data_IF_008481663843
#
_entry.id   IF_008481663843
#
_cell.length_a   1.000
_cell.length_b   1.000
_cell.length_c   1.000
_cell.angle_alpha   90.00
_cell.angle_beta   90.00
_cell.angle_gamma   90.00
#
_symmetry.space_group_name_H-M   'P 1'
#
loop_
_entity.id
_entity.type
_entity.pdbx_description
1 polymer ?
#
# COMPACT_ATOMS: atom_id res chain seq x y z
N UNK A 1 24.72 14.54 26.76
CA UNK A 1 24.21 15.43 26.15
C UNK A 1 23.00 15.45 26.38
N UNK A 2 22.89 16.58 26.15
CA UNK A 2 21.12 17.07 26.78
C UNK A 2 20.07 16.81 25.39
N UNK A 3 18.95 16.06 25.76
CA UNK A 3 17.52 15.91 24.69
C UNK A 3 17.08 17.52 25.19
N UNK A 4 16.70 17.53 23.80
CA UNK A 4 16.14 18.91 23.83
C UNK A 4 14.18 18.30 23.30
N UNK A 5 13.71 18.65 24.57
CA UNK A 5 12.12 18.43 24.39
C UNK A 5 11.93 19.24 23.26
N UNK A 6 10.95 18.57 22.40
CA UNK A 6 9.68 19.88 20.98
C UNK A 6 8.19 19.99 21.87
N UNK A 7 8.50 21.19 22.21
CA UNK A 7 7.29 21.80 22.61
C UNK A 7 6.81 22.09 21.75
N UNK A 8 5.39 21.51 21.66
CA UNK A 8 4.43 21.65 20.54
C UNK A 8 4.06 22.97 20.49
N UNK A 9 4.05 24.10 19.00
CA UNK A 9 3.80 25.30 19.03
C UNK A 9 3.27 25.76 17.72
N UNK A 10 1.86 26.05 18.00
CA UNK A 10 0.62 26.29 17.16
C UNK A 10 0.91 27.53 16.44
N UNK A 11 0.88 27.44 14.96
CA UNK A 11 0.73 28.54 14.04
C UNK A 11 -0.67 29.31 13.80
N UNK A 12 -1.24 30.57 14.50
CA UNK A 12 -1.80 31.17 13.45
C UNK A 12 -2.70 30.77 12.57
N UNK A 13 -3.53 30.19 12.44
CA UNK A 13 -4.65 29.88 11.43
C UNK A 13 -5.07 31.44 11.09
N UNK A 14 -4.83 32.16 10.12
CA UNK A 14 -5.83 33.46 9.16
C UNK A 14 -5.18 33.42 8.35
N UNK A 15 -5.34 32.66 7.00
CA UNK A 15 -5.05 33.03 5.30
C UNK A 15 -4.74 31.98 4.72
N UNK A 16 -5.53 30.92 4.77
CA UNK A 16 -5.53 30.00 3.21
C UNK A 16 -7.28 29.26 3.34
N UNK A 17 -7.89 29.90 3.69
CA UNK A 17 -9.24 29.50 2.79
C UNK A 17 -9.54 30.16 1.58
N UNK A 18 -9.09 29.66 0.70
CA UNK A 18 -9.32 29.47 -1.09
C UNK A 18 -10.22 28.73 -1.11
N UNK A 19 -11.58 29.03 -1.77
CA UNK A 19 -12.66 27.75 -2.22
C UNK A 19 -11.93 27.27 -3.22
N UNK A 20 -11.98 25.66 -3.41
CA UNK A 20 -11.94 24.59 -4.26
C UNK A 20 -12.23 24.79 -5.62
N UNK A 21 -13.62 25.64 -5.78
CA UNK A 21 -14.37 25.80 -7.20
C UNK A 21 -12.55 26.77 -8.07
N UNK A 22 -12.01 27.88 -7.43
CA UNK A 22 -11.16 28.26 -7.90
C UNK A 22 -10.12 28.10 -8.27
N UNK A 23 -9.57 26.90 -7.55
CA UNK A 23 -8.22 26.13 -7.89
C UNK A 23 -8.40 25.38 -9.60
N UNK A 24 -9.61 24.82 -9.68
CA UNK A 24 -9.89 24.13 -11.08
C UNK A 24 -9.84 24.81 -12.26
N UNK A 25 -10.19 25.98 -12.19
CA UNK A 25 -10.31 27.16 -13.28
C UNK A 25 -8.75 27.59 -14.12
N UNK A 26 -7.62 27.66 -13.55
CA UNK A 26 -6.41 28.31 -14.18
C UNK A 26 -5.53 27.51 -14.67
N UNK A 27 -5.86 25.96 -15.38
CA UNK A 27 -5.18 25.23 -16.34
C UNK A 27 -5.62 25.15 -17.17
N UNK A 28 -7.29 25.08 -17.86
CA UNK A 28 -7.95 25.10 -18.67
C UNK A 28 -7.93 25.95 -20.30
N UNK A 29 -6.79 25.75 -20.41
CA UNK A 29 -6.15 26.62 -21.47
C UNK A 29 -4.85 25.83 -22.41
N UNK A 30 -5.30 24.90 -23.19
CA UNK A 30 -4.38 24.11 -24.35
C UNK A 30 -5.16 23.48 -25.08
N UNK A 31 -6.34 23.62 -26.23
CA UNK A 31 -6.99 22.29 -26.00
C UNK A 31 -6.25 21.76 -27.81
N UNK A 32 -5.17 20.75 -27.50
CA UNK A 32 -4.85 20.23 -28.50
C UNK A 32 -5.75 19.41 -28.63
N UNK A 33 -6.86 19.05 -29.60
CA UNK A 33 -7.54 18.43 -29.85
C UNK A 33 -6.79 17.07 -31.02
N UNK A 34 -7.04 15.61 -30.17
CA UNK A 34 -6.71 14.57 -30.84
C UNK A 34 -7.92 13.96 -30.68
N UNK A 35 -8.59 13.69 -31.59
CA UNK A 35 -9.88 13.40 -32.42
C UNK A 35 -9.67 12.16 -31.94
N UNK A 36 -10.49 11.72 -30.70
CA UNK A 36 -10.44 9.96 -30.65
C UNK A 36 -11.34 9.57 -31.88
N UNK A 37 -11.06 8.18 -32.32
CA UNK A 37 -11.59 7.38 -33.63
C UNK A 37 -12.68 6.60 -32.84
N UNK A 38 -13.58 7.37 -32.99
CA UNK A 38 -15.18 6.81 -33.16
C UNK A 38 -15.23 5.27 -33.29
N UNK A 39 -15.05 4.92 -31.84
CA UNK A 39 -15.05 3.10 -32.71
C UNK A 39 -16.68 2.83 -33.32
N UNK A 40 -16.77 2.32 -34.53
CA UNK A 40 -17.85 1.76 -35.24
C UNK A 40 -17.81 0.79 -34.63
N UNK A 41 -18.82 0.28 -34.34
CA UNK A 41 -19.61 -1.18 -34.21
C UNK A 41 -18.70 -2.39 -35.10
N UNK A 42 -18.33 -2.70 -34.53
CA UNK A 42 -17.61 -4.33 -34.89
C UNK A 42 -17.66 -5.26 -33.42
N UNK A 43 -18.85 -5.84 -33.33
CA UNK A 43 -18.61 -6.98 -31.86
C UNK A 43 -17.47 -8.26 -32.84
N UNK A 44 -16.34 -7.81 -31.45
CA UNK A 44 -15.31 -8.76 -31.99
C UNK A 44 -15.97 -10.36 -32.01
N UNK A 45 -16.26 -10.79 -32.88
CA UNK A 45 -16.02 -12.73 -33.31
C UNK A 45 -15.61 -13.34 -31.82
N UNK A 46 -15.90 -13.75 -31.07
CA UNK A 46 -15.71 -14.79 -30.18
C UNK A 46 -14.53 -15.67 -30.46
N UNK A 47 -13.55 -14.89 -31.51
CA UNK A 47 -12.25 -15.72 -31.47
C UNK A 47 -11.70 -16.03 -30.01
N UNK A 48 -11.47 -16.79 -29.27
CA UNK A 48 -11.62 -17.40 -27.85
C UNK A 48 -10.21 -16.28 -27.60
N UNK A 49 -10.74 -15.72 -26.40
CA UNK A 49 -10.10 -15.32 -25.48
C UNK A 49 -9.03 -16.20 -24.73
N UNK A 50 -8.03 -15.57 -24.14
CA UNK A 50 -7.14 -16.81 -23.94
C UNK A 50 -7.85 -16.67 -22.01
N UNK A 51 -7.84 -17.62 -21.69
CA UNK A 51 -8.24 -18.32 -20.28
C UNK A 51 -7.64 -17.95 -19.20
N UNK A 52 -8.43 -17.69 -18.53
CA UNK A 52 -7.63 -16.82 -16.79
C UNK A 52 -6.73 -18.04 -16.87
N UNK A 53 -4.61 -17.15 -15.97
CA UNK A 53 -4.04 -18.15 -15.53
C UNK A 53 -5.08 -18.91 -14.58
N UNK A 54 -4.71 -20.25 -14.44
CA UNK A 54 -5.16 -21.00 -12.97
C UNK A 54 -4.06 -20.61 -12.05
N UNK A 55 -4.49 -20.43 -11.18
CA UNK A 55 -3.82 -20.31 -9.96
C UNK A 55 -3.53 -21.15 -8.95
N UNK A 56 -2.01 -20.83 -8.81
CA UNK A 56 -1.29 -22.27 -7.74
C UNK A 56 -2.08 -21.55 -6.19
N UNK A 57 -2.68 -22.24 -5.48
CA UNK A 57 -3.18 -22.35 -4.39
C UNK A 57 -1.73 -22.99 -3.17
N UNK A 58 -0.99 -22.86 -2.79
CA UNK A 58 -0.10 -23.59 -2.01
C UNK A 58 0.08 -23.01 -0.92
N UNK A 59 0.89 -23.92 -0.21
CA UNK A 59 1.85 -23.28 1.06
C UNK A 59 3.66 -23.72 1.03
N UNK A 60 4.09 -23.18 2.38
CA UNK A 60 5.61 -23.29 1.94
C UNK A 60 6.20 -23.41 3.19
N UNK A 61 7.22 -23.98 4.33
CA UNK A 61 8.15 -23.47 4.97
C UNK A 61 8.49 -22.20 4.29
N UNK A 62 9.07 -21.37 5.24
CA UNK A 62 10.41 -20.58 4.60
C UNK A 62 11.88 -21.38 5.04
N UNK A 63 12.20 -21.13 4.13
CA UNK A 63 14.23 -21.82 5.00
C UNK A 63 14.73 -21.56 6.16
N UNK A 64 14.87 -20.38 6.55
CA UNK A 64 15.04 -20.34 7.52
C UNK A 64 14.04 -20.48 9.23
N UNK A 65 12.52 -20.36 8.47
CA UNK A 65 11.65 -20.92 9.55
C UNK A 65 10.72 -22.85 8.99
N UNK A 66 11.81 -23.27 9.15
CA UNK A 66 10.80 -24.83 8.49
C UNK A 66 10.11 -25.33 9.18
N UNK A 67 9.64 -25.06 10.49
CA UNK A 67 8.45 -25.02 11.46
C UNK A 67 6.89 -24.63 11.30
N UNK A 68 7.35 -23.64 10.52
CA UNK A 68 5.66 -22.70 10.06
C UNK A 68 5.71 -22.74 8.66
N UNK A 69 4.40 -22.87 8.02
CA UNK A 69 4.42 -22.36 6.80
C UNK A 69 3.81 -21.49 6.48
N UNK A 70 3.90 -20.25 5.59
CA UNK A 70 3.18 -19.37 4.52
C UNK A 70 2.29 -20.09 3.75
N UNK A 71 1.22 -19.80 3.67
CA UNK A 71 0.00 -19.96 2.57
C UNK A 71 0.25 -18.53 1.62
N UNK A 72 0.22 -19.29 0.24
CA UNK A 72 0.52 -18.02 -1.03
C UNK A 72 -0.67 -18.37 -2.17
N UNK A 73 -1.13 -17.14 -2.87
CA UNK A 73 -1.51 -17.77 -3.72
C UNK A 73 -0.69 -17.00 -5.12
N UNK A 74 -0.13 -17.98 -6.17
CA UNK A 74 0.69 -17.12 -7.39
C UNK A 74 -0.35 -17.64 -8.62
N UNK A 75 0.21 -16.52 -9.24
CA UNK A 75 -0.29 -16.67 -11.01
C UNK A 75 0.50 -16.42 -11.82
N UNK A 76 1.19 -17.52 -12.95
CA UNK A 76 2.17 -17.24 -13.44
C UNK A 76 1.73 -16.12 -14.85
N UNK A 77 3.33 -16.00 -14.89
CA UNK A 77 2.99 -14.43 -15.88
C UNK A 77 2.77 -15.46 -17.37
N UNK A 78 2.16 -14.78 -17.98
CA UNK A 78 1.85 -14.61 -19.38
C UNK A 78 2.68 -14.93 -20.44
N UNK A 79 2.43 -16.11 -20.70
CA UNK A 79 3.39 -16.88 -21.95
C UNK A 79 3.08 -16.07 -23.43
N UNK A 80 4.40 -15.49 -24.15
CA UNK A 80 4.02 -15.24 -25.40
C UNK A 80 4.28 -16.12 -26.22
N UNK A 81 4.03 -16.47 -27.20
CA UNK A 81 4.58 -17.26 -28.49
C UNK A 81 5.40 -16.16 -28.99
N UNK A 82 6.15 -16.60 -29.51
CA UNK A 82 6.98 -16.13 -30.56
C UNK A 82 7.82 -14.56 -30.35
N UNK A 83 7.79 -14.01 -28.73
CA UNK A 83 8.46 -12.46 -28.38
C UNK A 83 8.70 -13.11 -26.79
N UNK A 84 9.58 -12.14 -26.62
CA UNK A 84 9.60 -12.14 -24.92
C UNK A 84 8.85 -11.46 -24.05
N UNK A 85 8.51 -12.26 -22.96
CA UNK A 85 7.57 -11.17 -22.34
C UNK A 85 8.10 -9.99 -21.44
N UNK A 86 7.97 -9.15 -21.97
CA UNK A 86 8.70 -7.67 -21.44
C UNK A 86 8.68 -7.61 -19.67
N UNK A 87 7.89 -8.64 -18.89
CA UNK A 87 7.70 -8.58 -17.73
C UNK A 87 7.96 -10.16 -17.06
N UNK A 88 8.81 -10.85 -18.04
CA UNK A 88 9.25 -12.26 -17.66
C UNK A 88 10.48 -12.18 -16.33
N UNK A 89 11.08 -11.36 -16.13
CA UNK A 89 11.75 -11.58 -14.91
C UNK A 89 11.13 -10.28 -13.74
N UNK A 90 9.94 -10.05 -14.13
CA UNK A 90 8.93 -9.04 -12.70
C UNK A 90 7.77 -10.16 -12.59
N UNK A 91 8.00 -9.87 -11.19
CA UNK A 91 6.90 -10.25 -10.28
C UNK A 91 6.28 -9.05 -9.41
N UNK A 92 4.64 -9.22 -9.17
CA UNK A 92 4.03 -8.31 -8.66
C UNK A 92 3.60 -9.03 -7.19
N UNK A 93 3.83 -8.17 -6.01
CA UNK A 93 3.88 -8.85 -4.60
C UNK A 93 2.53 -7.77 -4.17
N UNK A 94 1.41 -8.96 -3.67
CA UNK A 94 0.03 -8.33 -2.86
C UNK A 94 0.72 -8.29 -1.46
N UNK A 95 0.89 -6.96 -0.76
CA UNK A 95 1.04 -6.97 0.87
C UNK A 95 0.06 -6.54 1.53
N UNK A 96 -0.56 -7.11 2.60
CA UNK A 96 -1.80 -7.60 3.49
C UNK A 96 -1.61 -6.12 4.10
N UNK A 97 -2.35 -5.30 4.61
CA UNK A 97 -3.09 -5.07 6.06
C UNK A 97 -2.91 -6.01 7.17
N UNK A 98 -3.09 -5.07 8.28
CA UNK A 98 -3.66 -5.98 9.13
C UNK A 98 -4.96 -6.32 8.96
N UNK A 99 -5.11 -7.62 9.71
CA UNK A 99 -6.78 -8.09 10.14
C UNK A 99 -7.26 -8.98 8.74
N UNK A 100 -6.90 -8.58 7.09
CA UNK A 100 -7.39 -9.13 6.35
C UNK A 100 -6.60 -10.09 5.15
N UNK A 101 -7.07 -10.94 4.84
CA UNK A 101 -5.73 -12.11 4.36
C UNK A 101 -5.44 -11.95 3.02
N UNK A 102 -4.93 -12.59 2.23
CA UNK A 102 -4.29 -12.66 0.90
C UNK A 102 -5.30 -12.50 0.01
N UNK A 103 -6.73 -13.57 0.58
CA UNK A 103 -7.55 -13.50 -0.10
C UNK A 103 -8.59 -12.08 -0.61
N UNK A 104 -8.25 -11.08 0.59
CA UNK A 104 -8.52 -9.71 -0.05
C UNK A 104 -7.97 -8.71 -1.21
N UNK A 105 -7.19 -9.89 -1.79
CA UNK A 105 -6.83 -8.98 -3.19
C UNK A 105 -6.95 -9.93 -4.31
N UNK A 106 -8.50 -10.75 -4.12
CA UNK A 106 -8.78 -11.50 -5.49
C UNK A 106 -9.44 -11.01 -6.40
N UNK A 107 -10.14 -10.15 -5.83
CA UNK A 107 -10.92 -9.64 -6.79
C UNK A 107 -10.49 -7.90 -7.47
N UNK A 108 -9.33 -7.48 -6.76
CA UNK A 108 -8.44 -6.75 -7.27
C UNK A 108 -7.35 -8.15 -8.44
N UNK A 109 -6.86 -8.42 -8.09
CA UNK A 109 -6.56 -9.48 -9.50
C UNK A 109 -7.23 -10.11 -10.53
N UNK A 110 -8.28 -10.65 -10.07
CA UNK A 110 -8.74 -10.87 -11.36
C UNK A 110 -9.28 -10.19 -12.32
N UNK A 111 -9.46 -8.06 -11.29
CA UNK A 111 -10.28 -7.31 -12.46
C UNK A 111 -8.71 -6.82 -13.23
N UNK A 112 -7.71 -7.12 -12.30
CA UNK A 112 -6.39 -6.79 -13.22
C UNK A 112 -6.05 -7.54 -14.94
N UNK A 113 -5.98 -8.75 -14.17
CA UNK A 113 -6.32 -9.80 -15.52
C UNK A 113 -7.15 -10.01 -16.52
N UNK A 114 -8.38 -9.70 -16.18
CA UNK A 114 -9.52 -9.23 -16.83
C UNK A 114 -9.38 -8.29 -17.98
N UNK A 115 -8.87 -7.32 -17.57
CA UNK A 115 -8.18 -5.75 -18.49
C UNK A 115 -7.00 -6.39 -19.29
N UNK A 116 -6.00 -7.44 -18.64
CA UNK A 116 -4.92 -7.52 -19.75
C UNK A 116 -5.24 -8.52 -20.62
N UNK A 117 -6.22 -9.60 -20.14
CA UNK A 117 -6.61 -10.77 -21.01
C UNK A 117 -7.37 -9.84 -22.23
N UNK A 118 -8.58 -9.06 -22.16
CA UNK A 118 -8.81 -8.32 -23.33
C UNK A 118 -8.61 -7.65 -23.72
N UNK A 119 -7.56 -6.92 -23.37
CA UNK A 119 -6.38 -6.34 -24.20
C UNK A 119 -5.75 -6.63 -25.06
N UNK A 120 -5.30 -8.33 -24.63
CA UNK A 120 -4.28 -8.92 -25.29
C UNK A 120 -3.24 -8.25 -25.39
N UNK A 121 -2.39 -8.06 -23.66
CA UNK A 121 -1.71 -7.44 -23.00
C UNK A 121 -0.96 -8.57 -22.30
N UNK A 122 0.70 -8.28 -22.12
CA UNK A 122 1.14 -9.21 -21.35
C UNK A 122 1.08 -8.98 -19.73
N UNK A 123 1.41 -9.79 -19.15
CA UNK A 123 1.00 -9.59 -17.56
C UNK A 123 2.59 -10.11 -16.75
N UNK A 124 2.83 -9.59 -15.74
CA UNK A 124 4.04 -10.42 -15.02
C UNK A 124 3.41 -11.68 -13.77
N UNK A 125 4.62 -12.70 -13.46
CA UNK A 125 3.87 -13.69 -12.39
C UNK A 125 3.20 -12.14 -10.94
N UNK A 126 2.04 -12.73 -10.74
CA UNK A 126 1.25 -12.53 -9.64
C UNK A 126 1.35 -13.01 -8.15
N UNK A 127 1.68 -12.31 -6.99
CA UNK A 127 1.83 -12.94 -5.69
C UNK A 127 1.29 -12.75 -4.48
N UNK A 128 0.11 -13.23 -4.07
CA UNK A 128 -0.52 -12.51 -2.66
C UNK A 128 -0.02 -14.11 -1.90
N UNK A 129 0.16 -13.32 -0.84
CA UNK A 129 0.73 -14.35 0.64
C UNK A 129 -0.35 -13.52 2.02
N UNK A 130 -0.61 -14.55 2.72
CA UNK A 130 -0.55 -14.68 4.28
C UNK A 130 0.92 -14.27 4.95
N UNK A 131 1.50 -13.60 5.71
CA UNK A 131 2.01 -13.48 6.92
C UNK A 131 2.39 -14.20 7.89
N UNK A 132 2.61 -14.62 8.54
CA UNK A 132 2.83 -15.98 9.65
C UNK A 132 2.10 -14.91 11.19
N UNK A 133 0.64 -15.62 11.48
CA UNK A 133 -0.40 -15.45 12.24
C UNK A 133 -1.56 -14.99 11.44
N UNK A 134 -1.60 -14.78 9.90
CA UNK A 134 -2.61 -14.00 9.17
C UNK A 134 -3.17 -14.76 8.28
N UNK A 135 -4.60 -15.19 8.11
CA UNK A 135 -5.02 -15.92 6.88
C UNK A 135 -5.03 -17.30 7.35
N UNK A 136 -4.66 -17.80 6.44
CA UNK A 136 -4.19 -19.55 6.52
C UNK A 136 -2.59 -19.82 6.96
N UNK A 137 -2.08 -18.50 7.10
CA UNK A 137 -0.78 -19.05 7.58
C UNK A 137 -0.68 -19.36 8.72
N UNK A 138 0.30 -20.93 9.43
CA UNK A 138 1.09 -20.72 10.75
C UNK A 138 1.14 -19.26 11.68
N UNK A 139 1.41 -19.90 12.67
CA UNK A 139 2.04 -18.53 13.85
C UNK A 139 3.49 -18.54 13.18
N UNK A 140 4.29 -17.42 14.02
CA UNK A 140 5.43 -17.04 13.53
C UNK A 140 5.93 -18.14 14.57
N UNK A 141 7.25 -19.22 14.30
CA UNK A 141 7.84 -19.89 15.49
C UNK A 141 7.87 -19.17 16.97
N UNK A 142 8.52 -18.16 16.61
CA UNK A 142 8.80 -16.90 17.64
C UNK A 142 7.60 -16.04 18.21
N UNK A 143 6.37 -16.25 18.15
CA UNK A 143 5.27 -15.84 18.94
C UNK A 143 4.88 -16.81 20.21
N UNK A 144 4.49 -16.50 21.22
CA UNK A 144 4.03 -16.33 22.29
C UNK A 144 2.61 -17.28 22.40
N UNK A 145 2.05 -18.10 22.69
CA UNK A 145 0.90 -19.06 23.54
C UNK A 145 0.64 -18.55 24.70
N UNK A 146 -0.77 -17.97 24.64
CA UNK A 146 -1.57 -17.71 23.39
C UNK A 146 -1.47 -16.33 23.07
N UNK A 147 -2.02 -16.19 21.73
CA UNK A 147 -2.23 -14.20 21.10
C UNK A 147 -3.25 -13.80 21.83
N UNK A 148 -3.33 -12.65 21.77
CA UNK A 148 -2.15 -11.65 20.86
C UNK A 148 -0.96 -11.36 21.43
N UNK A 149 0.58 -11.31 21.04
CA UNK A 149 1.82 -11.03 21.99
C UNK A 149 2.57 -10.36 20.61
N UNK A 150 3.84 -9.79 20.43
CA UNK A 150 4.55 -8.81 20.16
C UNK A 150 6.18 -10.41 19.88
N UNK A 151 5.92 -11.31 19.30
CA UNK A 151 6.71 -12.53 19.14
C UNK A 151 7.60 -12.31 17.83
N UNK A 152 7.50 -11.30 16.58
CA UNK A 152 8.10 -11.30 15.99
C UNK A 152 7.79 -8.93 15.26
N UNK A 153 8.57 -8.77 14.34
CA UNK A 153 8.51 -7.07 14.08
C UNK A 153 8.42 -7.29 13.16
N UNK A 154 8.26 -5.82 12.30
CA UNK A 154 7.65 -5.55 10.96
C UNK A 154 9.56 -5.79 10.26
N UNK A 155 10.31 -5.64 11.06
CA UNK A 155 12.07 -6.50 10.31
C UNK A 155 12.12 -8.14 10.29
N UNK A 156 11.99 -8.60 10.98
CA UNK A 156 11.16 -10.14 10.89
C UNK A 156 10.58 -10.05 9.63
N UNK A 157 9.24 -9.66 9.47
CA UNK A 157 8.25 -10.08 8.59
C UNK A 157 8.97 -9.87 7.35
N UNK A 158 9.75 -8.33 7.03
CA UNK A 158 10.28 -8.15 6.24
C UNK A 158 11.08 -9.21 5.36
N UNK A 159 12.33 -10.08 6.12
CA UNK A 159 13.03 -11.03 6.31
C UNK A 159 12.59 -12.34 5.47
N UNK A 160 11.13 -12.67 6.54
CA UNK A 160 10.16 -13.58 5.66
C UNK A 160 9.53 -13.35 4.36
N UNK A 161 9.18 -12.34 4.09
CA UNK A 161 8.73 -11.46 2.64
C UNK A 161 10.01 -11.98 1.50
N UNK A 162 11.45 -11.73 1.76
CA UNK A 162 12.29 -11.54 0.71
C UNK A 162 12.96 -13.02 0.85
N UNK A 163 12.76 -14.45 1.77
CA UNK A 163 12.70 -15.73 1.69
C UNK A 163 11.89 -16.42 0.75
N UNK A 164 10.64 -15.99 1.25
CA UNK A 164 9.11 -16.36 0.31
C UNK A 164 9.36 -15.91 -1.39
N UNK A 165 9.64 -14.62 -1.81
CA UNK A 165 9.65 -14.24 -3.02
C UNK A 165 11.19 -15.51 -3.65
N UNK A 166 12.57 -15.29 -2.69
CA UNK A 166 13.52 -15.91 -3.40
C UNK A 166 12.99 -17.52 -3.77
N UNK A 167 12.18 -17.92 -2.80
CA UNK A 167 12.12 -19.18 -3.15
C UNK A 167 10.65 -19.87 -4.08
N UNK A 168 9.80 -18.76 -4.48
CA UNK A 168 8.92 -18.28 -5.36
C UNK A 168 9.64 -18.09 -7.12
N UNK A 169 11.16 -17.48 -6.73
CA UNK A 169 11.56 -16.87 -7.98
C UNK A 169 12.11 -18.54 -8.70
N UNK A 170 12.76 -18.99 -7.59
CA UNK A 170 13.59 -19.96 -7.79
C UNK A 170 12.57 -21.33 -8.34
N UNK A 171 11.12 -21.15 -7.85
CA UNK A 171 10.32 -22.52 -8.25
C UNK A 171 9.63 -22.29 -9.62
N UNK A 172 9.46 -20.94 -9.74
CA UNK A 172 8.24 -20.76 -10.61
C UNK A 172 9.25 -19.77 -12.29
N UNK A 173 10.02 -19.00 -11.48
CA UNK A 173 10.39 -17.84 -12.75
C UNK A 173 12.01 -18.05 -13.18
N UNK A 174 12.57 -18.68 -12.75
CA UNK A 174 14.58 -19.39 -13.13
C UNK A 174 14.84 -20.79 -12.30
N UNK A 175 14.36 -21.88 -12.84
CA UNK A 175 14.30 -23.04 -12.23
C UNK A 175 16.27 -23.51 -12.77
N UNK A 176 16.57 -22.72 -13.98
CA UNK A 176 17.65 -22.93 -14.69
C UNK A 176 19.01 -22.40 -14.25
N UNK A 177 18.86 -20.84 -13.60
CA UNK A 177 20.10 -20.43 -12.89
C UNK A 177 19.79 -19.20 -12.69
N UNK A 178 18.88 -19.28 -11.34
CA UNK A 178 18.69 -17.45 -10.84
C UNK A 178 20.07 -16.79 -10.73
N UNK A 179 20.31 -15.83 -11.67
CA UNK A 179 22.06 -14.94 -11.58
C UNK A 179 21.50 -13.40 -11.16
N UNK A 180 20.10 -13.69 -10.79
CA UNK A 180 19.54 -12.14 -10.69
C UNK A 180 18.58 -12.19 -9.62
N UNK A 181 18.38 -11.30 -8.77
CA UNK A 181 16.67 -10.53 -7.75
C UNK A 181 15.56 -10.37 -8.93
N UNK A 182 14.60 -10.71 -9.00
CA UNK A 182 13.30 -10.41 -9.63
C UNK A 182 13.09 -9.15 -9.36
N UNK A 183 12.63 -8.40 -10.35
CA UNK A 183 12.25 -6.88 -10.55
C UNK A 183 10.91 -7.07 -9.87
N UNK A 184 10.97 -6.18 -8.79
CA UNK A 184 9.77 -6.42 -7.69
C UNK A 184 8.67 -5.14 -8.02
N UNK A 185 7.25 -5.26 -8.10
CA UNK A 185 6.61 -4.44 -7.73
C UNK A 185 5.63 -4.42 -6.51
N UNK A 186 5.16 -3.75 -5.66
CA UNK A 186 4.62 -3.73 -4.58
C UNK A 186 3.13 -3.25 -4.90
N UNK A 187 2.16 -3.78 -4.53
CA UNK A 187 1.00 -3.18 -3.95
C UNK A 187 0.75 -3.80 -3.03
N UNK A 188 0.19 -2.22 -2.18
CA UNK A 188 0.58 -2.34 -0.55
C UNK A 188 -0.75 -1.63 -0.06
N UNK A 189 -1.32 -2.49 0.90
CA UNK A 189 -2.41 -1.86 1.93
C UNK A 189 -1.88 -1.56 3.25
N UNK A 190 -2.35 -0.41 3.77
CA UNK A 190 -2.34 -0.22 5.31
C UNK A 190 -0.50 -0.49 5.41
N UNK A 191 -0.23 -1.56 6.68
CA UNK A 191 1.05 -1.84 7.44
C UNK A 191 1.89 -2.11 6.10
N UNK A 192 1.27 -3.05 5.24
CA UNK A 192 1.85 -3.56 3.96
C UNK A 192 2.56 -2.52 3.16
N UNK A 193 2.35 -1.06 3.11
CA UNK A 193 3.22 0.09 2.71
C UNK A 193 4.34 0.25 3.71
N UNK A 194 4.41 0.31 4.53
CA UNK A 194 5.26 0.41 5.75
C UNK A 194 6.50 -1.22 5.65
N UNK A 195 5.80 -2.17 5.11
CA UNK A 195 7.05 -3.13 5.05
C UNK A 195 7.23 -3.26 3.74
N UNK A 196 6.54 -2.80 2.97
CA UNK A 196 7.47 -2.42 1.35
C UNK A 196 8.45 -1.40 1.35
N UNK A 197 8.45 -0.01 1.92
CA UNK A 197 9.36 1.03 2.62
C UNK A 197 10.04 0.29 3.35
N UNK A 198 9.96 -0.84 4.45
CA UNK A 198 11.08 -1.19 4.96
C UNK A 198 12.11 -2.08 3.86
N UNK A 199 11.36 -3.33 3.33
CA UNK A 199 12.01 -4.13 2.31
C UNK A 199 13.20 -3.46 1.21
N UNK A 200 12.55 -1.92 0.76
CA UNK A 200 13.32 -1.32 -0.09
C UNK A 200 14.21 -1.04 0.59
N UNK A 201 14.46 -0.52 1.90
CA UNK A 201 15.88 -0.20 2.50
C UNK A 201 16.58 -1.37 2.98
N UNK A 202 15.81 -2.27 2.99
CA UNK A 202 17.22 -3.60 3.27
C UNK A 202 17.64 -3.87 2.16
N UNK A 203 16.98 -3.88 1.22
CA UNK A 203 17.04 -4.86 -0.24
C UNK A 203 17.19 -3.54 -1.13
N UNK A 204 18.21 -2.95 -1.37
CA UNK A 204 18.24 -1.45 -2.52
C UNK A 204 18.17 -2.15 -3.85
N UNK A 205 17.76 -1.47 -5.16
CA UNK A 205 18.19 -2.02 -6.11
C UNK A 205 17.11 -3.02 -6.74
N UNK A 206 16.45 -3.69 -5.59
CA UNK A 206 14.90 -4.51 -6.42
C UNK A 206 13.64 -4.05 -6.68
N UNK A 207 13.82 -2.80 -6.32
CA UNK A 207 11.97 -2.74 -6.48
C UNK A 207 11.92 -1.52 -7.68
N UNK A 208 11.29 -1.64 -8.67
CA UNK A 208 10.79 -0.84 -9.75
C UNK A 208 9.22 0.02 -9.45
N UNK A 209 8.41 -0.62 -8.97
CA UNK A 209 7.05 -0.06 -8.53
C UNK A 209 6.15 -0.06 -7.50
N UNK A 210 5.61 0.69 -6.81
CA UNK A 210 4.91 0.37 -5.87
C UNK A 210 3.48 1.61 -6.25
N UNK A 211 2.29 0.52 -5.43
CA UNK A 211 1.14 0.82 -5.57
C UNK A 211 0.77 1.02 -3.66
N UNK A 212 0.68 2.12 -3.01
CA UNK A 212 0.42 2.35 -2.14
C UNK A 212 -0.84 2.63 -1.25
N UNK A 213 -1.68 1.94 -0.88
CA UNK A 213 -3.23 2.46 -0.65
C UNK A 213 -3.40 2.47 0.71
N UNK A 214 -3.71 3.59 1.10
CA UNK A 214 -4.00 3.93 2.29
C UNK A 214 -3.51 3.18 3.96
N UNK A 215 -1.98 4.16 3.30
CA UNK A 215 -0.91 3.43 4.52
C UNK A 215 -1.01 4.15 5.28
N UNK A 216 -0.70 2.89 6.49
CA UNK A 216 -0.65 3.18 7.76
C UNK A 216 0.52 4.40 8.11
N UNK A 217 -0.24 5.54 9.30
CA UNK A 217 0.87 6.47 9.65
C UNK A 217 1.88 5.96 10.66
N UNK A 218 2.86 5.06 10.17
CA UNK A 218 3.99 4.49 10.31
C UNK A 218 4.71 5.07 11.67
N UNK A 219 4.73 6.68 11.75
CA UNK A 219 5.49 7.10 12.69
C UNK A 219 4.57 7.95 13.76
N UNK A 220 2.97 7.27 13.71
CA UNK A 220 2.25 7.65 14.29
C UNK A 220 2.12 6.55 15.82
N UNK A 221 1.48 7.28 16.57
CA UNK A 221 0.65 6.44 17.80
C UNK A 221 -0.45 5.85 17.76
N UNK A 222 -0.63 6.38 17.08
CA UNK A 222 -2.86 6.98 16.55
C UNK A 222 -3.72 7.30 17.57
N UNK A 223 -3.24 8.15 18.09
CA UNK A 223 -3.74 8.89 19.32
C UNK A 223 -3.14 10.40 19.23
N UNK A 224 -2.04 10.61 19.20
CA UNK A 224 -1.78 12.21 19.40
C UNK A 224 -1.89 13.15 18.35
N UNK A 225 -2.72 12.79 17.09
CA UNK A 225 -3.53 13.85 16.22
C UNK A 225 -4.94 13.93 16.79
N UNK A 226 -5.26 13.17 17.94
CA UNK A 226 -7.03 13.85 18.71
C UNK A 226 -6.35 14.98 19.57
N UNK A 227 -7.06 15.81 20.07
CA UNK A 227 -6.70 16.86 20.77
C UNK A 227 -7.14 15.74 22.26
N UNK A 228 -6.22 16.71 23.32
CA UNK A 228 -6.12 16.01 24.37
C UNK A 228 -6.91 16.83 25.55
N UNK A 229 -8.18 16.31 26.04
CA UNK A 229 -9.37 16.87 26.83
C UNK A 229 -8.26 17.06 28.71
N UNK A 230 -7.37 16.24 28.77
CA UNK A 230 -6.56 16.22 29.73
C UNK A 230 -5.80 17.00 30.02
N UNK A 231 -5.34 17.50 28.53
CA UNK A 231 -4.00 18.56 28.73
C UNK A 231 -4.31 20.00 29.82
N UNK A 232 -3.28 20.61 30.41
CA UNK A 232 -3.49 21.67 30.94
C UNK A 232 -3.62 22.74 30.20
N UNK A 233 -3.57 22.91 29.05
CA UNK A 233 -3.52 23.99 27.99
C UNK A 233 -4.79 23.37 27.13
N UNK A 234 -5.75 22.85 27.32
CA UNK A 234 -6.97 22.44 26.74
C UNK A 234 -7.80 23.22 26.51
N UNK A 235 -8.48 23.91 25.70
CA UNK A 235 -9.94 24.62 25.70
C UNK A 235 -10.39 24.10 24.39
N UNK A 236 -11.80 23.86 25.47
CA UNK A 236 -13.01 23.13 24.95
C UNK A 236 -13.84 24.25 24.22
N UNK A 237 -13.34 25.49 23.77
CA UNK A 237 -14.01 26.01 22.84
C UNK A 237 -13.02 25.54 20.90
N UNK A 238 -11.98 25.60 21.36
CA UNK A 238 -11.39 24.93 19.88
C UNK A 238 -12.16 23.70 19.44
N UNK A 239 -12.95 23.23 19.99
CA UNK A 239 -13.92 21.99 19.79
C UNK A 239 -14.41 22.18 18.18
N UNK A 240 -14.97 21.32 17.27
CA UNK A 240 -16.32 21.46 16.16
C UNK A 240 -17.33 22.16 16.83
N UNK A 241 -18.62 22.29 16.69
CA UNK A 241 -19.77 22.43 17.24
C UNK A 241 -20.35 20.85 17.30
N UNK A 242 -21.00 21.03 18.31
CA UNK A 242 -21.48 19.66 18.37
C UNK A 242 -20.57 18.68 18.87
N UNK A 243 -19.29 18.86 18.90
CA UNK A 243 -18.21 18.29 19.91
C UNK A 243 -18.09 18.04 21.43
N UNK A 244 -18.12 17.09 21.93
CA UNK A 244 -17.68 17.73 23.50
C UNK A 244 -15.87 16.97 24.10
N UNK A 245 -15.95 17.72 24.99
CA UNK A 245 -14.45 16.89 25.57
C UNK A 245 -14.68 15.86 26.25
N UNK A 246 -15.88 15.51 26.18
CA UNK A 246 -15.92 13.92 26.82
C UNK A 246 -15.82 13.25 25.51
N UNK A 247 -16.53 13.21 24.23
CA UNK A 247 -16.19 12.31 22.94
C UNK A 247 -15.02 12.45 22.54
N UNK A 248 -14.34 13.37 22.40
CA UNK A 248 -12.67 13.35 22.46
C UNK A 248 -12.16 12.34 23.19
N UNK A 249 -12.30 12.37 24.69
CA UNK A 249 -11.69 11.90 25.74
C UNK A 249 -11.93 10.42 25.02
N UNK A 250 -12.89 10.20 25.17
CA UNK A 250 -13.68 8.39 24.75
C UNK A 250 -13.16 7.90 23.43
N UNK A 251 -12.81 8.60 22.01
CA UNK A 251 -11.99 8.65 20.93
C UNK A 251 -10.68 8.18 21.43
N UNK A 252 -9.67 9.34 21.89
CA UNK A 252 -8.66 8.66 22.42
C UNK A 252 -8.47 7.32 23.20
N UNK A 253 -9.44 6.95 23.94
CA UNK A 253 -9.03 6.13 24.53
C UNK A 253 -9.31 4.80 24.13
N UNK A 254 -10.54 4.87 23.11
CA UNK A 254 -10.73 3.76 21.89
C UNK A 254 -9.38 3.66 21.45
N UNK A 255 -9.33 4.42 20.74
CA UNK A 255 -7.74 4.61 19.38
C UNK A 255 -6.90 3.97 20.32
N UNK A 256 -5.99 4.37 21.90
CA UNK A 256 -5.31 3.51 22.57
C UNK A 256 -5.40 2.73 22.51
N UNK A 257 -6.55 1.62 23.48
CA UNK A 257 -6.64 0.40 23.21
C UNK A 257 -6.85 -0.67 22.09
N UNK A 258 -7.04 0.19 20.73
CA UNK A 258 -6.89 -0.62 19.67
C UNK A 258 -6.27 -0.93 18.54
N UNK A 259 -5.68 0.57 17.97
CA UNK A 259 -4.59 0.75 17.25
C UNK A 259 -2.94 1.13 18.15
N UNK A 260 -3.22 1.64 18.79
CA UNK A 260 -1.63 2.10 19.63
C UNK A 260 -0.58 0.71 19.46
N UNK A 261 0.36 1.17 19.08
CA UNK A 261 1.68 0.39 19.00
C UNK A 261 2.28 -0.55 19.57
N UNK A 262 1.61 -0.14 20.69
CA UNK A 262 1.81 -1.28 21.97
C UNK A 262 0.66 -2.21 22.34
N UNK A 263 -0.53 -1.92 21.76
CA UNK A 263 -1.41 -2.95 21.71
C UNK A 263 -1.07 -4.02 20.51
N UNK A 264 -0.71 -5.49 21.27
CA UNK A 264 -0.80 -6.97 20.42
C UNK A 264 -1.96 -7.01 19.61
N UNK A 265 -1.43 -7.95 18.55
CA UNK A 265 -2.49 -8.28 17.55
C UNK A 265 -2.81 -9.69 17.30
N UNK A 266 -3.84 -9.95 16.72
CA UNK A 266 -3.82 -12.12 16.26
C UNK A 266 -2.64 -12.49 16.02
N UNK A 267 -2.10 -11.30 14.81
CA UNK A 267 -0.85 -12.06 14.23
C UNK A 267 0.30 -11.95 15.18
N UNK A 268 0.48 -11.20 15.72
CA UNK A 268 1.58 -11.39 16.66
C UNK A 268 2.67 -10.22 16.27
N UNK A 269 2.29 -10.05 15.12
CA UNK A 269 3.36 -8.65 14.44
C UNK A 269 3.35 -7.45 15.39
N UNK A 270 4.67 -7.56 16.03
CA UNK A 270 4.80 -5.71 16.84
C UNK A 270 4.82 -4.62 16.08
N UNK A 271 4.31 -3.84 16.27
CA UNK A 271 4.59 -2.35 15.78
C UNK A 271 5.16 -1.65 16.69
N UNK A 272 6.02 -2.07 17.67
CA UNK A 272 6.12 -0.60 18.94
C UNK A 272 7.76 -0.22 18.47
N UNK A 273 8.19 -0.82 17.52
CA UNK A 273 9.61 -0.16 16.74
C UNK A 273 8.99 0.85 15.43
N UNK A 274 8.03 1.14 14.91
CA UNK A 274 7.65 0.91 13.74
C UNK A 274 7.67 2.75 13.04
N UNK A 275 7.87 3.78 14.27
CA UNK A 275 7.89 4.42 14.31
C UNK A 275 9.70 5.03 14.77
N UNK A 276 10.32 4.11 15.55
CA UNK A 276 11.91 4.41 14.94
C UNK A 276 12.44 4.18 14.06
N UNK A 277 11.44 2.95 13.48
CA UNK A 277 12.26 2.54 12.10
C UNK A 277 11.98 2.88 10.72
N UNK A 278 10.95 3.77 10.72
CA UNK A 278 10.39 4.76 9.46
C UNK A 278 9.59 6.08 10.57
N UNK A 279 10.67 6.83 10.96
CA UNK A 279 10.25 8.21 11.78
C UNK A 279 9.59 8.99 11.06
N UNK A 280 9.79 9.29 9.61
CA UNK A 280 8.92 10.13 8.70
C UNK A 280 8.63 9.81 7.31
N UNK A 281 7.19 10.45 7.19
CA UNK A 281 6.57 9.91 6.02
C UNK A 281 7.40 10.00 4.89
N UNK A 282 8.03 11.59 4.87
CA UNK A 282 9.00 11.24 3.03
C UNK A 282 10.29 10.91 3.77
N UNK A 283 10.47 10.10 4.41
CA UNK A 283 12.33 9.91 4.47
C UNK A 283 12.59 8.59 5.06
N UNK A 284 13.44 7.63 4.92
CA UNK A 284 14.47 7.68 3.66
C UNK A 284 13.83 7.64 2.28
N UNK A 285 14.21 8.74 1.04
CA UNK A 285 14.11 8.40 0.13
C UNK A 285 14.53 6.70 -0.36
N UNK A 286 13.63 6.09 -1.27
CA UNK A 286 13.47 4.65 -1.47
C UNK A 286 14.68 4.47 -2.48
N UNK A 287 15.60 3.33 -2.75
CA UNK A 287 16.49 3.36 -3.60
C UNK A 287 15.77 2.03 -4.37
N UNK A 288 15.35 2.18 -5.55
CA UNK A 288 14.85 1.18 -6.72
C UNK A 288 15.41 0.56 -7.32
N UNK A 289 15.21 -0.17 -7.88
CA UNK A 289 15.35 -1.13 -9.26
C UNK A 289 16.67 -0.18 -10.09
N UNK A 290 18.00 -0.70 -10.18
CA UNK A 290 18.68 0.09 -11.01
C UNK A 290 19.41 1.35 -10.04
N UNK A 291 19.12 1.73 -8.84
CA UNK A 291 19.47 2.97 -7.96
C UNK A 291 18.82 3.99 -8.25
N UNK A 292 17.77 3.69 -8.89
CA UNK A 292 16.92 5.05 -8.72
C UNK A 292 14.94 4.75 -8.34
N UNK A 293 14.58 5.77 -7.54
CA UNK A 293 13.67 5.76 -6.84
C UNK A 293 12.16 5.33 -7.02
N UNK A 294 11.76 4.09 -6.55
CA UNK A 294 10.75 3.30 -7.24
C UNK A 294 9.73 4.14 -8.00
N UNK A 295 9.00 3.99 -9.25
CA UNK A 295 7.52 4.50 -9.59
C UNK A 295 6.97 4.48 -8.30
N UNK A 296 6.20 5.32 -8.05
CA UNK A 296 5.24 5.47 -6.54
C UNK A 296 4.21 5.89 -6.60
N UNK A 297 2.93 5.06 -6.75
CA UNK A 297 1.66 5.83 -6.63
C UNK A 297 0.97 6.03 -4.88
N UNK A 298 0.56 7.31 -4.52
CA UNK A 298 -0.23 7.00 -3.13
C UNK A 298 -1.72 6.89 -3.34
N UNK A 299 -2.30 6.45 -2.62
CA UNK A 299 -3.42 6.79 -2.59
C UNK A 299 -4.35 6.84 -1.52
N UNK A 300 -4.98 7.57 -0.68
CA UNK A 300 -5.91 7.44 0.24
C UNK A 300 -7.48 7.57 0.07
N UNK A 301 -7.79 6.70 1.29
CA UNK A 301 -9.29 6.74 1.34
C UNK A 301 -10.29 7.88 1.06
N UNK A 302 -11.47 7.80 0.83
CA UNK A 302 -12.62 8.62 0.98
C UNK A 302 -12.96 9.06 2.53
N UNK A 303 -13.07 10.17 2.44
CA UNK A 303 -12.97 10.95 3.85
C UNK A 303 -14.45 10.78 4.28
N UNK A 304 -15.65 10.51 3.55
CA UNK A 304 -16.86 10.70 3.97
C UNK A 304 -17.24 9.22 4.16
N UNK A 305 -16.68 8.40 3.09
CA UNK A 305 -16.51 6.68 3.50
C UNK A 305 -16.10 6.23 4.68
N UNK A 306 -14.96 7.04 4.90
CA UNK A 306 -13.83 6.48 6.12
C UNK A 306 -14.46 6.69 7.41
N UNK A 307 -15.15 7.66 7.56
CA UNK A 307 -15.54 8.40 8.35
C UNK A 307 -17.33 7.96 8.80
N UNK A 308 -18.18 7.66 7.98
CA UNK A 308 -18.62 6.62 7.66
C UNK A 308 -18.75 5.40 8.52
N UNK A 309 -18.24 4.47 7.46
CA UNK A 309 -17.53 3.34 8.44
C UNK A 309 -16.75 3.12 9.81
N UNK A 310 -16.06 4.39 10.43
CA UNK A 310 -15.82 4.67 12.04
C UNK A 310 -16.87 4.89 12.95
N UNK A 311 -17.65 5.89 12.10
CA UNK A 311 -19.09 5.61 12.90
C UNK A 311 -19.66 4.78 13.19
N UNK A 312 -20.05 3.91 12.11
CA UNK A 312 -20.83 2.67 12.18
C UNK A 312 -20.16 1.25 12.66
N UNK A 313 -18.60 1.47 12.91
CA UNK A 313 -17.87 0.03 12.79
C UNK A 313 -18.00 -0.21 14.44
N UNK A 314 -16.91 -0.94 14.87
CA UNK A 314 -17.18 -1.22 16.23
C UNK A 314 -16.36 -0.33 17.00
N UNK A 315 -15.42 1.43 16.90
CA UNK A 315 -15.06 2.00 17.51
C UNK A 315 -16.18 3.12 18.10
N UNK A 316 -17.17 3.11 16.58
CA UNK A 316 -18.35 4.45 16.74
C UNK A 316 -17.75 5.36 17.07
N UNK A 317 -17.40 6.12 16.27
CA UNK A 317 -16.47 7.09 16.54
C UNK A 317 -17.03 8.77 15.70
N UNK A 318 -17.76 9.58 16.57
CA UNK A 318 -18.31 10.76 15.69
C UNK A 318 -17.59 11.03 14.39
N UNK A 319 -18.26 10.98 13.12
CA UNK A 319 -18.01 11.56 11.90
C UNK A 319 -17.05 12.98 11.70
N UNK A 320 -17.38 13.63 12.84
CA UNK A 320 -17.22 15.35 12.84
C UNK A 320 -15.35 14.99 13.76
N UNK A 321 -15.31 14.08 13.96
CA UNK A 321 -14.10 13.98 14.94
C UNK A 321 -12.61 13.58 14.17
N UNK A 322 -13.63 11.83 13.28
CA UNK A 322 -12.41 11.85 11.95
C UNK A 322 -12.75 12.85 10.79
N UNK A 323 -13.14 13.53 10.50
CA UNK A 323 -13.46 14.48 9.46
C UNK A 323 -12.57 15.67 9.82
N UNK A 324 -12.66 16.03 11.30
CA UNK A 324 -11.84 16.96 11.68
C UNK A 324 -10.34 16.68 11.97
N UNK A 325 -9.87 15.78 12.57
CA UNK A 325 -8.45 15.25 13.01
C UNK A 325 -7.66 14.05 12.58
N UNK A 326 -8.75 12.97 12.42
CA UNK A 326 -8.36 11.55 11.59
C UNK A 326 -7.82 12.20 10.41
N UNK A 327 -8.86 12.11 9.56
CA UNK A 327 -8.40 12.44 8.20
C UNK A 327 -7.44 13.58 7.43
N UNK A 328 -7.48 14.53 8.22
CA UNK A 328 -6.25 15.71 7.88
C UNK A 328 -5.16 15.03 8.40
N UNK A 329 -5.02 14.34 9.12
CA UNK A 329 -3.71 14.03 9.84
C UNK A 329 -2.86 12.91 9.23
N UNK A 330 -4.27 11.71 8.65
CA UNK A 330 -3.85 10.68 7.53
C UNK A 330 -3.53 11.30 6.24
N UNK A 331 -4.26 12.50 5.56
CA UNK A 331 -4.10 13.07 4.41
C UNK A 331 -2.10 13.89 4.21
N UNK A 332 -2.17 14.33 5.66
CA UNK A 332 -0.71 14.79 5.41
C UNK A 332 0.26 13.78 5.40
N UNK A 333 0.22 12.68 6.35
CA UNK A 333 1.47 11.55 6.24
C UNK A 333 1.19 10.82 4.77
N UNK A 334 -0.09 10.73 3.69
CA UNK A 334 0.32 10.52 2.03
C UNK A 334 1.05 11.07 1.86
N UNK A 335 0.90 12.58 1.69
CA UNK A 335 1.30 13.78 0.94
C UNK A 335 2.83 13.63 0.87
N UNK A 336 3.42 13.18 2.70
CA UNK A 336 5.29 13.05 3.00
C UNK A 336 5.18 11.71 2.14
N UNK A 337 4.45 10.59 1.84
CA UNK A 337 4.98 9.29 1.23
C UNK A 337 5.38 9.94 -0.12
N UNK A 338 4.42 10.62 -0.94
CA UNK A 338 4.91 10.87 -2.52
C UNK A 338 5.97 11.74 -2.73
N UNK A 339 6.72 11.97 -1.54
CA UNK A 339 8.23 12.66 -1.78
C UNK A 339 9.22 11.28 -1.95
N UNK A 340 8.77 10.16 -1.31
CA UNK A 340 10.29 8.86 -0.90
C UNK A 340 10.94 8.74 -2.22
N UNK A 341 10.46 9.17 -3.07
CA UNK A 341 11.26 8.69 -4.43
C UNK A 341 11.43 10.16 -5.67
N UNK A 342 11.99 9.90 -6.53
CA UNK A 342 12.50 10.88 -7.38
C UNK A 342 11.82 11.56 -7.95
N UNK A 343 12.07 12.74 -7.85
CA UNK A 343 10.94 14.02 -9.06
C UNK A 343 10.40 13.15 -10.19
N UNK A 344 9.08 13.71 -10.31
CA UNK A 344 8.65 12.98 -11.65
C UNK A 344 8.37 11.31 -11.51
N UNK A 345 8.98 10.41 -10.45
CA UNK A 345 8.06 8.97 -10.45
C UNK A 345 7.16 9.10 -9.39
N UNK A 346 6.26 10.32 -9.11
CA UNK A 346 5.14 10.00 -8.19
C UNK A 346 4.32 10.36 -8.14
N UNK A 347 2.81 9.97 -8.26
CA UNK A 347 1.58 10.38 -8.41
C UNK A 347 0.82 10.02 -6.87
N UNK A 348 0.43 11.08 -6.88
CA UNK A 348 -0.79 11.01 -5.55
C UNK A 348 -0.72 12.67 -4.08
N UNK A 349 -1.07 12.46 -3.59
CA UNK A 349 -2.49 11.10 -3.21
C UNK A 349 -3.61 11.14 -3.53
N UNK A 350 -3.96 10.41 -4.19
CA UNK A 350 -5.24 10.23 -5.17
C UNK A 350 -6.38 9.61 -4.03
N UNK A 351 -7.28 10.21 -3.93
CA UNK A 351 -8.57 9.88 -3.15
C UNK A 351 -9.14 8.37 -4.29
N UNK A 352 -9.42 7.58 -3.30
CA UNK A 352 -9.88 6.28 -4.33
C UNK A 352 -12.19 6.68 -3.26
N UNK A 353 -12.64 7.11 -4.28
CA UNK A 353 -13.94 7.08 -4.16
C UNK A 353 -14.51 6.31 -3.97
N UNK A 354 -15.82 6.78 -2.71
CA UNK A 354 -16.06 5.71 -1.96
C UNK A 354 -16.00 4.08 -1.55
N UNK A 355 -14.30 4.53 -1.70
CA UNK A 355 -13.57 3.96 -0.57
C UNK A 355 -12.95 3.87 0.66
N UNK A 356 -13.08 3.30 1.99
CA UNK A 356 -12.94 3.32 3.19
C UNK A 356 -10.87 2.62 3.09
N UNK A 357 -10.52 2.49 4.38
CA UNK A 357 -8.96 1.85 4.50
C UNK A 357 -8.47 0.77 4.15
N UNK A 358 -9.85 -0.01 3.62
CA UNK A 358 -9.57 -1.28 2.39
C UNK A 358 -9.97 -1.52 1.02
N UNK A 359 -9.36 -0.32 0.75
CA UNK A 359 -9.58 0.23 -1.00
C UNK A 359 -9.47 -1.29 -1.77
N UNK A 360 -8.97 -2.11 -1.26
CA UNK A 360 -8.68 -3.18 -2.60
C UNK A 360 -9.80 -4.26 -2.15
N UNK A 361 -10.35 -3.97 -1.34
CA UNK A 361 -12.05 -4.31 -0.83
C UNK A 361 -12.87 -3.64 -1.84
N UNK A 362 -13.13 -2.51 -1.19
CA UNK A 362 -14.50 -1.78 -1.57
C UNK A 362 -13.69 -1.22 -3.25
N UNK A 363 -12.73 -1.25 -3.73
CA UNK A 363 -12.69 -0.16 -4.65
C UNK A 363 -11.28 -1.48 -6.15
N UNK A 364 -12.04 -2.55 -5.96
CA UNK A 364 -10.84 -3.61 -6.69
C UNK A 364 -10.40 -3.14 -8.00
N UNK A 365 -11.52 -2.62 -8.52
CA UNK A 365 -11.92 -2.06 -10.01
C UNK A 365 -10.58 -0.88 -10.37
N UNK A 366 -10.63 -0.23 -9.29
CA UNK A 366 -9.68 0.91 -9.40
C UNK A 366 -8.24 0.52 -8.41
N UNK A 367 -8.17 -0.13 -7.92
CA UNK A 367 -6.81 -1.07 -7.55
C UNK A 367 -6.51 -1.54 -9.29
N UNK A 368 -7.22 -2.07 -9.65
CA UNK A 368 -6.80 -2.78 -11.19
C UNK A 368 -6.22 -1.59 -12.12
N UNK A 369 -7.17 -0.73 -11.93
CA UNK A 369 -6.69 0.82 -12.90
C UNK A 369 -5.26 1.22 -12.57
N UNK A 370 -5.24 1.38 -11.35
CA UNK A 370 -3.87 2.27 -10.71
C UNK A 370 -2.49 1.51 -11.38
N UNK A 371 -3.22 0.00 -10.43
CA UNK A 371 -1.66 -1.31 -11.05
C UNK A 371 -1.67 -1.15 -12.96
N UNK A 372 -2.50 -1.32 -13.68
CA UNK A 372 -1.98 -0.72 -15.28
C UNK A 372 -0.93 0.67 -15.49
N UNK A 373 -1.69 1.46 -14.69
CA UNK A 373 -1.29 2.55 -15.30
C UNK A 373 0.29 2.67 -14.45
N UNK A 374 0.57 1.89 -13.38
CA UNK A 374 2.11 1.71 -12.82
C UNK A 374 2.69 1.40 -13.60
N UNK A 375 2.26 -0.52 -14.43
CA UNK A 375 2.79 -1.02 -15.02
C UNK A 375 3.10 -0.77 -16.14
N UNK A 376 2.53 0.19 -17.41
CA UNK A 376 2.74 0.67 -18.33
C UNK A 376 4.39 2.37 -17.94
N UNK A 377 3.92 1.93 -16.89
CA UNK A 377 5.16 3.80 -16.66
C UNK A 377 6.15 2.72 -16.26
N UNK A 378 6.35 1.44 -15.81
CA UNK A 378 7.55 0.59 -15.49
C UNK A 378 8.17 0.38 -16.94
N UNK A 379 7.40 0.14 -17.74
CA UNK A 379 7.42 -0.74 -19.24
C UNK A 379 8.28 0.17 -19.95
N UNK A 380 7.45 1.36 -19.97
CA UNK A 380 7.98 2.52 -21.25
C UNK A 380 9.23 2.72 -20.88
N UNK A 381 9.77 2.66 -20.12
CA UNK A 381 11.37 2.83 -19.61
C UNK A 381 12.26 1.89 -19.40
N UNK A 382 11.79 0.38 -19.71
CA UNK A 382 13.05 -0.64 -20.24
C UNK A 382 13.04 -0.51 -21.50
N UNK A 383 12.11 -0.45 -22.21
CA UNK A 383 12.64 -0.37 -23.84
C UNK A 383 13.47 0.52 -24.03
N UNK A 384 13.09 2.22 -23.57
CA UNK A 384 14.10 2.91 -23.99
C UNK A 384 15.30 3.04 -23.39
N UNK A 385 15.54 2.28 -22.58
CA UNK A 385 17.01 1.68 -21.77
C UNK A 385 17.64 0.24 -22.18
N UNK A 386 17.05 -0.78 -22.82
CA UNK A 386 17.46 -1.43 -23.97
C UNK A 386 17.53 -1.06 -24.98
N UNK A 387 17.35 0.16 -25.98
CA UNK A 387 17.69 0.43 -27.00
C UNK A 387 19.67 1.50 -26.97
N UNK A 388 19.25 1.55 -25.80
CA UNK A 388 20.68 2.53 -25.15
C UNK A 388 22.02 1.75 -24.61
N UNK A 389 21.53 0.43 -24.14
CA UNK A 389 22.61 -0.63 -24.27
C UNK A 389 22.88 -1.13 -25.19
N UNK A 390 22.26 -0.99 -26.63
CA UNK A 390 22.74 -1.92 -27.77
C UNK A 390 23.61 -1.15 -28.62
N UNK A 391 25.09 -0.79 -28.22
CA UNK A 391 26.08 -0.47 -29.15
C UNK A 391 27.29 -1.22 -28.98
#
# INVERSE_FOLDING_TARGET
MTATKHAANSPKTNQAQLDPIMAAQRHSTDLRKFSIPVANSMNPSEEELLPFPEPEVSCMPLEHKPGAKINYTYYPASARQGHSNPFSQTLIVYLNGLMLPRSSWDASIQSFLEKRLVGRLPYPGLLSYDRYGQGESDRDPTDKDPPPCHGHDCVSAVQDLKQLILQIWRDHLDPAKPTHFPCLIFVCNSIGCALARLFIQLNPGTVSGLLFLDSIMANSDQQSFWPDPDAPDFNSHTLPDGVTAAEVRETRRKYKAMFHPDVPNMEGLSRRNLAQLLPYDDAPKLEGYLGKGPYLTVVGHDWETFAEQSFTGTLQIPKILTMTYHNPAWRRYNEGLTQLTDEGRSIGPIVAVDCGHFIQKDGPGFVSDELVSLLDRVVNRVEQVSERGGT
#
